data_IF_711137181324
#
_entry.id   IF_711137181324
#
_cell.length_a   1.000
_cell.length_b   1.000
_cell.length_c   1.000
_cell.angle_alpha   90.00
_cell.angle_beta   90.00
_cell.angle_gamma   90.00
#
_symmetry.space_group_name_H-M   'P 1'
#
loop_
_entity.id
_entity.type
_entity.pdbx_description
1 polymer ?
#
# COMPACT_ATOMS: atom_id res chain seq x y z
N UNK A 1 -16.94 31.43 -7.95
CA UNK A 1 -16.65 30.56 -6.97
C UNK A 1 -17.27 29.25 -7.01
N UNK A 2 -16.90 28.31 -7.82
CA UNK A 2 -17.75 27.08 -7.54
C UNK A 2 -17.20 26.12 -6.90
N UNK A 3 -17.83 26.19 -5.57
CA UNK A 3 -17.37 25.45 -4.03
C UNK A 3 -17.55 24.11 -4.76
N UNK A 4 -16.10 23.42 -4.10
CA UNK A 4 -15.61 21.89 -4.10
C UNK A 4 -16.60 21.15 -3.62
N UNK A 5 -17.63 20.55 -4.48
CA UNK A 5 -18.66 19.78 -4.16
C UNK A 5 -17.76 18.67 -3.59
N UNK A 6 -17.89 18.10 -1.87
CA UNK A 6 -17.18 17.48 -1.50
C UNK A 6 -17.45 15.83 -2.02
N UNK A 7 -16.54 14.71 -2.47
CA UNK A 7 -16.55 13.71 -3.23
C UNK A 7 -18.02 12.88 -2.97
N UNK A 8 -18.45 12.87 -1.75
CA UNK A 8 -19.39 12.39 -0.70
C UNK A 8 -20.75 12.65 -0.87
N UNK A 9 -20.88 14.16 -1.13
CA UNK A 9 -22.30 14.61 -1.53
C UNK A 9 -22.64 14.36 -2.74
N UNK A 10 -21.78 14.27 -4.14
CA UNK A 10 -21.98 13.67 -5.42
C UNK A 10 -22.29 12.19 -5.04
N UNK A 11 -21.47 11.26 -4.60
CA UNK A 11 -21.85 10.25 -4.36
C UNK A 11 -23.85 9.69 -3.96
N UNK A 12 -23.88 10.50 -3.12
CA UNK A 12 -24.92 10.18 -1.89
C UNK A 12 -26.17 11.18 -3.19
N UNK A 13 -25.85 12.05 -3.94
CA UNK A 13 -26.85 12.35 -5.11
C UNK A 13 -26.94 11.27 -6.32
N UNK A 14 -26.15 10.88 -6.77
CA UNK A 14 -26.29 9.58 -7.77
C UNK A 14 -26.77 8.54 -6.94
N UNK A 15 -26.13 8.36 -6.12
CA UNK A 15 -27.23 7.12 -5.35
C UNK A 15 -29.06 7.16 -5.39
N UNK A 16 -29.30 8.73 -4.97
CA UNK A 16 -30.45 9.12 -4.80
C UNK A 16 -31.06 8.91 -6.13
N UNK A 17 -30.77 9.00 -6.97
CA UNK A 17 -31.21 9.15 -8.93
C UNK A 17 -31.59 8.11 -9.33
N UNK A 18 -30.46 6.94 -8.81
CA UNK A 18 -30.31 5.31 -9.17
C UNK A 18 -31.68 5.03 -8.37
N UNK A 19 -31.87 4.68 -7.36
CA UNK A 19 -32.99 4.85 -6.49
C UNK A 19 -33.81 4.78 -6.74
N UNK A 20 -34.34 6.16 -7.68
CA UNK A 20 -35.49 6.92 -8.04
C UNK A 20 -35.80 6.52 -9.34
N UNK A 21 -35.00 6.31 -10.20
CA UNK A 21 -34.83 5.02 -11.45
C UNK A 21 -35.43 3.90 -11.89
N UNK A 22 -34.52 2.90 -10.65
CA UNK A 22 -34.76 1.71 -10.58
C UNK A 22 -36.46 1.58 -9.96
N UNK A 23 -36.48 2.39 -8.39
CA UNK A 23 -38.23 2.54 -8.20
C UNK A 23 -39.28 2.71 -9.54
N UNK A 24 -38.58 3.75 -10.56
CA UNK A 24 -39.57 3.86 -11.24
C UNK A 24 -40.20 2.53 -13.06
N UNK A 25 -38.84 1.80 -12.90
CA UNK A 25 -38.63 1.10 -14.27
C UNK A 25 -39.54 -0.12 -13.70
N UNK A 26 -39.26 -0.49 -11.92
CA UNK A 26 -40.28 -1.46 -11.72
C UNK A 26 -40.97 -1.61 -10.64
N UNK A 27 -42.18 -0.76 -11.17
CA UNK A 27 -43.20 -0.74 -10.22
C UNK A 27 -44.35 -1.78 -9.87
N UNK A 28 -44.23 -2.79 -11.52
CA UNK A 28 -44.90 -3.72 -11.41
C UNK A 28 -44.65 -4.78 -10.73
N UNK A 29 -43.49 -4.96 -10.17
CA UNK A 29 -42.94 -5.64 -9.24
C UNK A 29 -42.77 -5.69 -7.69
N UNK A 30 -43.45 -5.04 -7.33
CA UNK A 30 -43.21 -4.07 -5.40
C UNK A 30 -42.22 -4.78 -4.90
N UNK A 31 -41.72 -6.47 -5.03
CA UNK A 31 -41.12 -7.88 -4.18
C UNK A 31 -39.85 -7.11 -4.82
N UNK A 32 -38.87 -6.68 -5.86
CA UNK A 32 -38.13 -6.56 -7.10
C UNK A 32 -37.54 -4.93 -6.26
N UNK A 33 -38.51 -4.00 -6.47
CA UNK A 33 -38.19 -2.81 -5.94
C UNK A 33 -37.77 -2.93 -4.24
N UNK A 34 -38.22 -3.86 -3.32
CA UNK A 34 -37.62 -3.29 -2.24
C UNK A 34 -36.30 -4.38 -2.24
N UNK A 35 -36.60 -5.79 -2.40
CA UNK A 35 -34.92 -5.93 -2.79
C UNK A 35 -33.89 -5.15 -3.26
N UNK A 36 -33.72 -3.86 -4.72
CA UNK A 36 -32.85 -3.55 -4.87
C UNK A 36 -32.84 -2.06 -3.96
N UNK A 37 -33.70 -1.92 -3.27
CA UNK A 37 -33.56 -0.78 -2.17
C UNK A 37 -32.51 -1.18 -0.86
N UNK A 38 -32.92 -2.75 -0.54
CA UNK A 38 -32.13 -3.21 0.45
C UNK A 38 -30.82 -3.32 -0.10
N UNK A 39 -30.43 -3.74 -1.26
CA UNK A 39 -29.29 -4.02 -1.21
C UNK A 39 -28.27 -2.62 -1.35
N UNK A 40 -29.11 -1.65 -2.15
CA UNK A 40 -28.13 0.05 -1.96
C UNK A 40 -27.68 0.27 -1.00
N UNK A 41 -29.07 0.09 0.31
CA UNK A 41 -28.88 0.14 1.50
C UNK A 41 -27.67 -0.26 2.23
N UNK A 42 -27.82 -2.31 1.78
CA UNK A 42 -26.75 -2.81 2.07
C UNK A 42 -24.96 -1.94 1.35
N UNK A 43 -25.08 -1.90 0.51
CA UNK A 43 -23.69 -1.35 -0.20
C UNK A 43 -23.18 -0.13 0.56
N UNK A 44 -24.59 0.96 0.47
CA UNK A 44 -24.25 2.09 1.42
C UNK A 44 -23.36 2.01 2.88
N UNK A 45 -24.29 0.87 3.34
CA UNK A 45 -23.77 0.54 4.82
C UNK A 45 -21.94 0.23 4.79
N UNK A 46 -21.82 -0.75 3.89
CA UNK A 46 -20.39 -1.46 3.61
C UNK A 46 -19.50 0.11 3.19
N UNK A 47 -19.97 0.83 2.30
CA UNK A 47 -19.20 2.22 2.03
C UNK A 47 -18.64 2.52 3.16
N UNK A 48 -19.67 2.95 3.73
CA UNK A 48 -19.25 3.49 5.51
C UNK A 48 -18.36 3.35 5.76
N UNK A 49 -18.45 1.81 6.39
CA UNK A 49 -17.79 1.31 7.10
C UNK A 49 -16.15 1.13 6.32
N UNK A 50 -16.12 1.22 4.99
CA UNK A 50 -14.48 1.72 4.56
C UNK A 50 -14.24 2.91 4.91
N UNK A 51 -15.42 3.59 4.66
CA UNK A 51 -14.54 5.33 4.62
C UNK A 51 -13.84 5.68 6.17
N UNK A 52 -14.17 5.30 6.95
CA UNK A 52 -14.67 5.23 8.79
C UNK A 52 -12.98 4.74 8.92
N UNK A 53 -11.79 3.75 8.36
CA UNK A 53 -10.97 2.85 8.34
C UNK A 53 -10.08 4.05 7.46
N UNK A 54 -10.40 4.97 6.76
CA UNK A 54 -9.31 5.97 5.80
C UNK A 54 -8.80 6.82 7.36
N UNK A 55 -7.50 7.40 6.93
CA UNK A 55 -6.91 7.86 8.18
C UNK A 55 -7.49 9.51 7.90
N UNK A 56 -7.87 10.31 8.85
CA UNK A 56 -8.36 11.90 7.97
C UNK A 56 -7.36 12.55 7.95
N UNK A 57 -6.26 12.72 8.88
CA UNK A 57 -4.95 13.80 9.37
C UNK A 57 -3.74 12.91 8.95
N UNK A 58 -2.73 13.75 8.93
CA UNK A 58 -1.25 12.74 8.79
C UNK A 58 -0.79 12.36 10.21
N UNK A 59 -1.42 12.95 11.63
CA UNK A 59 -0.93 11.58 12.60
C UNK A 59 -1.54 10.82 12.96
N UNK A 60 -2.80 10.63 12.16
CA UNK A 60 -3.41 8.86 12.14
C UNK A 60 -2.65 8.55 10.97
N UNK A 61 -2.01 8.98 10.13
CA UNK A 61 -0.75 8.16 8.81
C UNK A 61 0.19 7.96 10.06
N UNK A 62 0.92 8.85 10.51
CA UNK A 62 2.14 8.52 11.72
C UNK A 62 1.73 7.30 12.32
N UNK A 63 0.57 7.11 13.05
CA UNK A 63 0.27 5.77 14.09
C UNK A 63 0.12 4.82 13.52
N UNK A 64 -0.25 4.78 12.11
CA UNK A 64 -0.85 3.85 11.25
C UNK A 64 0.09 3.16 10.62
N UNK A 65 1.03 4.24 9.91
CA UNK A 65 2.42 3.41 9.43
C UNK A 65 3.49 2.87 10.15
N UNK A 66 3.43 1.27 10.36
CA UNK A 66 4.78 0.61 10.50
C UNK A 66 5.66 0.27 9.96
N UNK A 67 6.71 1.45 10.05
CA UNK A 67 7.90 1.21 9.15
C UNK A 67 9.27 0.01 10.04
N UNK A 68 9.49 -0.98 8.82
CA UNK A 68 10.62 -1.05 9.02
C UNK A 68 11.64 -1.25 8.03
N UNK A 69 12.54 -0.87 8.68
CA UNK A 69 14.08 -1.04 7.80
C UNK A 69 15.11 -2.00 7.62
N UNK A 70 15.65 -2.80 6.66
CA UNK A 70 16.40 -3.96 6.81
C UNK A 70 17.73 -3.54 6.04
N UNK A 71 18.43 -2.94 7.16
CA UNK A 71 19.60 -2.36 6.44
C UNK A 71 20.98 -2.45 7.24
N UNK A 72 22.39 -2.98 7.08
CA UNK A 72 23.59 -3.14 8.03
C UNK A 72 23.75 -2.26 8.54
N UNK A 73 23.77 -0.85 7.84
CA UNK A 73 24.67 0.18 8.51
C UNK A 73 23.59 1.14 8.67
N UNK A 74 23.85 2.43 9.71
CA UNK A 74 23.39 3.19 10.58
C UNK A 74 22.63 4.22 9.17
N UNK A 75 21.42 4.45 9.49
CA UNK A 75 20.53 5.28 8.40
C UNK A 75 20.41 6.42 9.46
N UNK A 76 20.69 7.85 9.25
CA UNK A 76 19.98 9.05 9.98
C UNK A 76 18.39 9.20 9.69
N UNK A 77 18.28 8.48 8.47
CA UNK A 77 16.22 8.56 8.27
C UNK A 77 14.99 8.34 9.43
N UNK A 78 15.94 6.57 10.11
CA UNK A 78 15.63 6.09 11.23
C UNK A 78 14.98 7.24 12.11
N UNK A 79 16.58 7.66 12.54
CA UNK A 79 16.36 8.37 13.84
C UNK A 79 15.36 9.80 13.36
N UNK A 80 15.14 10.41 12.14
CA UNK A 80 14.62 11.60 11.79
C UNK A 80 13.48 11.02 11.78
N UNK A 81 12.69 10.13 11.13
CA UNK A 81 11.36 9.21 11.00
C UNK A 81 11.11 9.52 12.56
N UNK A 82 11.95 8.82 13.88
CA UNK A 82 11.49 8.74 15.03
C UNK A 82 11.20 9.47 15.98
N UNK A 83 11.83 10.91 15.32
CA UNK A 83 12.09 12.38 15.75
C UNK A 83 10.51 13.18 15.77
N UNK A 84 10.11 12.64 14.62
CA UNK A 84 8.99 13.04 14.00
C UNK A 84 6.98 12.46 14.34
N UNK A 85 7.66 10.86 15.25
CA UNK A 85 6.92 10.37 15.66
C UNK A 85 6.30 9.16 14.89
N UNK A 86 7.05 8.89 13.78
CA UNK A 86 6.82 7.71 13.22
C UNK A 86 7.01 6.09 13.86
N UNK A 87 6.40 5.59 13.97
CA UNK A 87 6.68 4.25 14.31
C UNK A 87 7.56 3.22 13.60
N UNK A 88 9.01 3.18 14.08
CA UNK A 88 10.19 3.10 13.09
C UNK A 88 10.84 1.74 13.49
N UNK A 89 10.60 0.39 13.34
CA UNK A 89 12.00 -0.62 13.49
C UNK A 89 12.86 -0.61 12.68
N UNK A 90 14.41 -0.86 12.93
CA UNK A 90 15.59 -1.04 12.26
C UNK A 90 16.44 -2.40 12.70
N UNK A 91 16.40 -3.34 11.35
CA UNK A 91 17.18 -4.57 11.87
C UNK A 91 18.04 -4.38 10.76
N UNK A 92 19.47 -5.42 11.11
CA UNK A 92 20.71 -5.66 10.51
C UNK A 92 20.33 -6.34 9.05
N UNK A 93 19.69 -7.63 9.64
CA UNK A 93 19.48 -8.55 8.31
C UNK A 93 18.03 -9.73 8.96
N UNK A 94 17.74 -10.43 8.32
CA UNK A 94 16.65 -11.14 8.27
C UNK A 94 17.11 -12.77 8.53
N UNK A 95 16.84 -13.73 9.82
CA UNK A 95 17.46 -14.88 9.58
C UNK A 95 16.34 -15.58 9.29
N UNK A 96 14.63 -15.14 9.05
CA UNK A 96 13.71 -16.05 8.91
C UNK A 96 12.23 -15.03 8.89
N UNK A 97 11.77 -15.19 7.31
CA UNK A 97 10.60 -14.15 7.20
C UNK A 97 9.54 -14.26 8.32
N UNK A 98 9.31 -15.66 7.97
CA UNK A 98 7.77 -16.02 8.60
C UNK A 98 7.88 -15.74 10.01
N UNK A 99 8.66 -16.28 10.57
CA UNK A 99 8.78 -15.81 12.51
C UNK A 99 9.58 -14.24 12.87
N UNK A 100 10.30 -14.09 11.67
CA UNK A 100 10.72 -12.52 12.49
C UNK A 100 9.68 -11.46 12.95
N UNK A 101 9.75 -10.82 14.24
CA UNK A 101 8.21 -10.59 14.49
C UNK A 101 8.46 -9.02 13.83
N UNK A 102 9.43 -8.15 13.68
CA UNK A 102 9.46 -6.77 12.79
C UNK A 102 8.81 -6.82 11.62
N UNK A 103 9.36 -8.19 11.19
CA UNK A 103 8.89 -8.35 9.46
C UNK A 103 7.20 -8.40 9.67
N UNK A 104 6.64 -9.03 10.09
CA UNK A 104 5.46 -9.46 11.17
C UNK A 104 4.48 -7.97 11.09
N UNK A 105 5.51 -7.34 12.02
CA UNK A 105 4.85 -6.05 12.46
C UNK A 105 5.06 -5.13 11.30
N UNK A 106 5.70 -4.85 10.60
CA UNK A 106 5.73 -3.94 9.67
C UNK A 106 4.51 -3.89 8.25
N UNK A 107 4.08 -2.87 8.15
CA UNK A 107 3.18 -2.73 6.59
C UNK A 107 4.03 -1.67 5.59
N UNK A 108 4.94 -1.52 5.92
CA UNK A 108 6.22 -0.58 4.86
C UNK A 108 7.57 -1.20 5.46
N UNK A 109 8.08 -1.91 4.53
CA UNK A 109 9.50 -2.02 4.55
C UNK A 109 10.50 -1.77 3.34
N UNK A 110 11.65 -1.19 4.48
CA UNK A 110 12.52 -0.50 3.58
C UNK A 110 13.72 -1.45 3.52
N UNK A 111 14.41 -1.88 2.36
CA UNK A 111 15.36 -3.09 2.20
C UNK A 111 16.64 -2.64 1.46
N UNK A 112 17.50 -2.50 2.28
CA UNK A 112 18.71 -1.96 1.80
C UNK A 112 19.14 -2.90 0.22
N UNK A 113 19.39 -2.68 -0.92
CA UNK A 113 19.62 -4.08 -1.81
C UNK A 113 21.09 -4.11 -1.54
N UNK A 114 21.84 -4.04 -1.24
CA UNK A 114 23.36 -4.32 -0.68
C UNK A 114 23.72 -4.79 0.63
N UNK A 115 23.99 -5.90 0.88
CA UNK A 115 25.02 -6.77 1.90
C UNK A 115 23.24 -7.34 3.08
N UNK A 116 22.09 -7.21 2.63
CA UNK A 116 21.15 -7.75 3.23
C UNK A 116 20.70 -8.63 2.61
N UNK A 117 20.39 -10.12 3.58
CA UNK A 117 19.69 -11.70 2.96
C UNK A 117 20.60 -12.01 2.00
N UNK A 118 22.20 -12.12 2.38
CA UNK A 118 22.98 -12.79 2.17
C UNK A 118 23.18 -14.34 2.07
N UNK A 119 22.91 -14.33 3.85
CA UNK A 119 23.02 -15.76 4.67
C UNK A 119 21.65 -16.95 3.89
N UNK A 120 20.33 -15.90 3.22
CA UNK A 120 19.04 -16.57 2.80
C UNK A 120 19.52 -16.61 1.19
N UNK A 121 19.85 -15.56 0.81
CA UNK A 121 19.64 -15.77 -0.64
C UNK A 121 21.00 -14.95 -1.25
N UNK A 122 21.79 -15.05 -1.17
CA UNK A 122 23.31 -15.82 -1.15
C UNK A 122 23.41 -14.44 -2.57
N UNK A 123 24.25 -14.66 -3.71
CA UNK A 123 24.15 -13.33 -4.31
C UNK A 123 22.74 -12.17 -4.78
N UNK A 124 22.11 -12.43 -4.93
CA UNK A 124 20.57 -11.94 -4.83
C UNK A 124 20.08 -10.88 -3.76
N UNK A 125 20.43 -10.76 -2.28
CA UNK A 125 20.92 -10.28 -1.43
C UNK A 125 19.70 -9.38 -1.64
N UNK A 126 19.29 -8.35 -1.16
CA UNK A 126 17.96 -7.40 -0.74
C UNK A 126 17.06 -8.22 -1.65
N UNK A 127 17.50 -8.07 -2.92
CA UNK A 127 16.27 -8.62 -4.48
C UNK A 127 15.84 -9.94 -3.90
N UNK A 128 16.72 -10.84 -3.88
CA UNK A 128 15.82 -11.93 -3.00
C UNK A 128 15.04 -12.22 -2.16
N UNK A 129 15.60 -11.20 -1.15
CA UNK A 129 14.39 -10.91 0.23
C UNK A 129 13.37 -10.47 -0.29
N UNK A 130 13.24 -9.27 -1.05
CA UNK A 130 11.80 -9.00 -1.21
C UNK A 130 11.28 -9.68 -2.09
N UNK A 131 11.55 -10.61 -3.33
CA UNK A 131 10.84 -11.66 -3.90
C UNK A 131 10.31 -12.26 -3.23
N UNK A 132 11.03 -13.11 -2.13
CA UNK A 132 10.49 -13.45 -1.06
C UNK A 132 9.02 -12.99 0.21
N UNK A 133 9.48 -11.93 0.18
CA UNK A 133 8.64 -11.31 0.76
C UNK A 133 7.33 -10.73 -0.03
N UNK A 134 7.30 -10.94 -1.00
CA UNK A 134 6.26 -10.44 -2.14
C UNK A 134 5.23 -11.70 -2.15
N UNK A 135 6.51 -13.06 -2.34
CA UNK A 135 5.96 -14.35 -2.27
C UNK A 135 4.97 -14.81 -1.35
N UNK A 136 5.40 -14.61 -0.05
CA UNK A 136 4.88 -14.82 1.54
C UNK A 136 3.53 -14.04 1.63
N UNK A 137 3.96 -12.71 1.60
CA UNK A 137 3.07 -11.43 2.18
C UNK A 137 2.19 -10.75 0.67
N UNK A 138 2.31 -11.30 -0.28
CA UNK A 138 1.80 -10.78 -1.26
C UNK A 138 1.37 -9.24 -1.32
N UNK A 139 0.64 -8.31 -1.16
CA UNK A 139 -0.17 -6.89 -1.40
C UNK A 139 -0.16 -6.54 -0.15
N UNK A 140 -0.15 -7.29 0.95
CA UNK A 140 -0.49 -6.98 2.51
C UNK A 140 0.45 -5.98 2.37
N UNK A 141 1.54 -6.19 2.61
CA UNK A 141 3.04 -4.74 2.70
C UNK A 141 3.23 -3.95 1.47
N UNK A 142 3.59 -3.02 1.94
CA UNK A 142 4.86 -2.53 0.79
C UNK A 142 5.90 -2.51 0.85
N UNK A 143 6.66 -2.87 -0.05
CA UNK A 143 8.17 -2.82 0.00
C UNK A 143 9.52 -1.67 -1.27
N UNK A 144 9.99 -1.30 -0.41
CA UNK A 144 10.99 0.19 -0.82
C UNK A 144 12.12 -0.71 -1.19
N UNK A 145 12.77 -0.87 -2.34
CA UNK A 145 14.18 -1.01 -2.36
C UNK A 145 14.62 0.09 -2.13
N UNK A 146 15.94 0.57 -1.80
CA UNK A 146 16.69 1.55 -2.00
C UNK A 146 18.36 1.37 -2.23
N UNK A 147 18.86 1.79 -2.35
CA UNK A 147 20.27 1.72 -2.67
C UNK A 147 21.33 3.25 -2.50
N UNK A 148 22.27 3.32 -2.71
CA UNK A 148 23.27 4.28 -2.61
C UNK A 148 23.59 4.07 -3.96
N UNK A 149 23.48 6.19 -4.77
CA UNK A 149 24.03 6.26 -5.89
C UNK A 149 25.52 5.53 -6.23
N UNK A 150 25.96 5.33 -5.67
CA UNK A 150 27.96 4.72 -5.74
C UNK A 150 27.15 3.24 -6.60
N UNK A 151 26.52 2.20 -5.93
CA UNK A 151 26.17 1.09 -6.27
C UNK A 151 25.14 1.03 -7.58
N UNK A 152 24.75 1.92 -7.80
CA UNK A 152 23.63 1.95 -9.07
C UNK A 152 23.91 1.86 -10.32
N UNK A 153 25.21 1.45 -10.63
CA UNK A 153 26.16 0.86 -11.48
C UNK A 153 25.89 -0.71 -11.90
N UNK A 154 25.95 -1.18 -10.59
CA UNK A 154 25.68 -2.62 -10.48
C UNK A 154 23.69 -3.11 -10.84
N UNK A 155 23.04 -1.81 -11.02
CA UNK A 155 21.64 -2.51 -10.95
C UNK A 155 21.23 -2.45 -12.33
N UNK A 156 21.57 -1.74 -13.60
CA UNK A 156 21.53 -1.66 -14.57
C UNK A 156 21.18 -3.38 -15.37
N UNK A 157 21.64 -4.19 -14.77
CA UNK A 157 22.00 -5.75 -15.35
C UNK A 157 20.52 -6.05 -14.68
N UNK A 158 19.45 -5.62 -13.69
CA UNK A 158 18.62 -6.30 -13.29
C UNK A 158 16.84 -6.51 -14.29
N UNK A 159 16.54 -7.57 -14.74
CA UNK A 159 15.45 -7.45 -15.95
C UNK A 159 14.16 -7.07 -15.37
N UNK A 160 14.01 -6.48 -14.21
CA UNK A 160 12.61 -5.70 -13.45
C UNK A 160 12.94 -4.12 -13.87
N UNK A 161 14.41 -3.48 -13.99
CA UNK A 161 14.24 -2.03 -14.20
C UNK A 161 14.51 -2.07 -15.79
N UNK A 162 15.25 -2.73 -16.66
CA UNK A 162 15.35 -2.67 -17.74
C UNK A 162 13.87 -2.62 -18.63
N UNK A 163 12.69 -3.28 -17.70
CA UNK A 163 11.20 -3.42 -18.13
C UNK A 163 10.28 -2.11 -17.95
N UNK A 164 11.32 -1.58 -17.13
CA UNK A 164 10.72 0.28 -16.88
C UNK A 164 11.47 1.23 -17.99
N UNK A 165 12.32 0.74 -18.25
CA UNK A 165 13.39 1.62 -19.03
C UNK A 165 12.91 1.74 -20.03
N UNK A 166 12.94 0.99 -20.56
CA UNK A 166 11.74 0.37 -22.54
C UNK A 166 10.48 1.03 -22.07
N UNK A 167 9.93 1.24 -21.53
CA UNK A 167 8.76 1.66 -21.21
C UNK A 167 8.63 3.51 -20.87
N UNK A 168 9.70 4.25 -20.42
CA UNK A 168 10.12 5.43 -20.34
C UNK A 168 10.57 6.10 -21.62
N UNK A 169 11.07 5.28 -22.39
CA UNK A 169 11.62 5.84 -24.19
C UNK A 169 10.91 5.40 -24.64
N UNK A 170 9.42 5.25 -24.70
CA UNK A 170 8.18 5.29 -25.63
C UNK A 170 7.43 6.74 -25.60
N UNK A 171 7.91 7.58 -25.25
CA UNK A 171 7.20 8.75 -24.61
C UNK A 171 7.84 9.83 -25.64
N UNK A 172 8.89 9.73 -26.88
CA UNK A 172 9.42 10.58 -27.27
C UNK A 172 9.44 10.67 -28.63
#
# INVERSE_FOLDING_TARGET
MIGKINKNEGLISLMGLVVAIVSYFFSDSKILAIIIIGLTLLIAWVLSQYENKMPKDFHDVQKIAKILFIDDKDCQIVTNLRRNNFEVRKIDDVLSLQKNDDVQWANIIFVDYKDIGKKLFGKKEGLGLINELKRVYKNKKRYIIYSSVQDFDGLVGFPYIEKMGHMMNLSH
#
